data_IF_278990909701
#
_entry.id   IF_278990909701
#
_cell.length_a   1.000
_cell.length_b   1.000
_cell.length_c   1.000
_cell.angle_alpha   90.00
_cell.angle_beta   90.00
_cell.angle_gamma   90.00
#
_symmetry.space_group_name_H-M   'P 1'
#
loop_
_entity.id
_entity.type
_entity.pdbx_description
1 polymer ?
#
# COMPACT_ATOMS: atom_id res chain seq x y z
N UNK A 1 3.42 8.21 -11.13
CA UNK A 1 3.11 6.86 -10.74
C UNK A 1 4.83 6.22 -11.34
N UNK A 2 5.56 5.29 -10.64
CA UNK A 2 6.74 4.70 -11.10
C UNK A 2 6.94 3.17 -10.77
N UNK A 3 6.96 2.39 -11.82
CA UNK A 3 7.33 1.34 -11.33
C UNK A 3 8.48 1.29 -10.41
N UNK A 4 8.74 0.44 -9.82
CA UNK A 4 9.93 0.11 -8.38
C UNK A 4 10.63 -1.54 -8.94
N UNK A 5 11.70 -0.72 -9.58
CA UNK A 5 12.37 -1.58 -9.45
C UNK A 5 13.62 -2.06 -8.09
N UNK A 6 14.18 -0.94 -8.12
CA UNK A 6 14.56 -0.92 -6.81
C UNK A 6 14.23 0.35 -5.94
N UNK A 7 14.29 0.38 -4.53
CA UNK A 7 13.57 1.00 -4.00
C UNK A 7 14.60 2.10 -3.42
N UNK A 8 15.20 3.17 -3.51
CA UNK A 8 15.77 4.40 -3.22
C UNK A 8 15.35 5.53 -2.45
N UNK A 9 14.75 5.12 -1.16
CA UNK A 9 14.81 6.32 -0.59
C UNK A 9 15.23 7.31 0.06
N UNK A 10 15.24 8.67 -0.01
CA UNK A 10 16.23 9.53 0.27
C UNK A 10 15.10 10.35 1.64
N UNK A 11 15.98 10.50 2.99
CA UNK A 11 14.64 11.40 4.06
C UNK A 11 14.09 10.28 4.86
N UNK A 12 13.62 11.09 5.66
CA UNK A 12 12.97 10.48 6.56
C UNK A 12 11.37 10.22 6.14
N UNK A 13 10.95 9.40 6.40
CA UNK A 13 10.70 8.54 7.66
C UNK A 13 10.08 7.16 7.42
N UNK A 14 11.58 7.01 6.49
CA UNK A 14 11.89 6.28 4.89
C UNK A 14 11.80 4.37 5.57
N UNK A 15 12.37 4.84 6.86
CA UNK A 15 12.68 2.65 7.62
C UNK A 15 11.26 2.48 7.46
N UNK A 16 10.15 2.71 7.42
CA UNK A 16 8.89 1.70 7.74
C UNK A 16 8.19 1.58 6.40
N UNK A 17 8.12 2.91 5.37
CA UNK A 17 7.92 2.94 4.31
C UNK A 17 8.53 1.69 3.37
N UNK A 18 9.97 1.68 3.29
CA UNK A 18 10.96 0.39 3.10
C UNK A 18 10.48 -0.41 3.42
N UNK A 19 10.50 -1.14 4.42
CA UNK A 19 10.09 -2.13 5.37
C UNK A 19 8.46 -2.56 4.48
N UNK A 20 7.47 -1.74 4.53
CA UNK A 20 6.37 -2.31 4.09
C UNK A 20 6.32 -2.36 2.06
N UNK A 21 7.34 -1.82 1.53
CA UNK A 21 7.46 -1.67 0.65
C UNK A 21 8.21 -3.59 0.18
N UNK A 22 9.37 -3.74 1.09
CA UNK A 22 10.21 -4.81 0.73
C UNK A 22 9.11 -6.30 1.04
N UNK A 23 7.77 -5.92 1.62
CA UNK A 23 6.98 -6.93 2.03
C UNK A 23 6.18 -6.79 0.45
N UNK A 24 5.47 -5.89 0.53
CA UNK A 24 4.61 -5.63 -1.19
C UNK A 24 5.49 -6.46 -2.05
N UNK A 25 6.63 -5.87 -2.62
CA UNK A 25 7.33 -6.60 -3.71
C UNK A 25 7.55 -7.65 -3.79
N UNK A 26 7.63 -8.69 -2.47
CA UNK A 26 7.28 -10.30 -2.40
C UNK A 26 6.15 -10.96 -2.66
N UNK A 27 5.02 -9.92 -2.00
CA UNK A 27 3.92 -10.13 -2.54
C UNK A 27 3.52 -10.12 -3.46
N UNK A 28 3.56 -9.32 -4.70
CA UNK A 28 3.72 -8.93 -6.09
C UNK A 28 4.54 -9.79 -6.79
N UNK A 29 5.21 -10.68 -6.71
CA UNK A 29 6.86 -11.64 -7.60
C UNK A 29 5.57 -12.50 -6.71
N UNK A 30 5.45 -13.22 -6.04
CA UNK A 30 4.63 -14.43 -5.47
C UNK A 30 3.37 -14.56 -6.00
N UNK A 31 2.27 -13.68 -5.86
CA UNK A 31 1.10 -13.40 -6.93
C UNK A 31 1.62 -13.67 -8.01
N UNK A 32 2.56 -13.40 -9.36
CA UNK A 32 3.00 -14.08 -10.24
C UNK A 32 3.25 -14.88 -10.37
N UNK A 33 4.21 -15.10 -9.81
CA UNK A 33 4.92 -16.46 -10.14
C UNK A 33 3.60 -17.63 -9.62
N UNK A 34 2.94 -17.96 -9.01
CA UNK A 34 1.51 -18.59 -8.54
C UNK A 34 0.21 -18.37 -9.98
N UNK A 35 0.68 -17.38 -10.50
CA UNK A 35 -0.26 -17.20 -11.71
C UNK A 35 -1.32 -16.55 -11.11
N UNK A 36 -1.59 -16.02 -9.85
CA UNK A 36 -2.96 -15.16 -9.15
C UNK A 36 -3.14 -14.39 -10.45
N UNK A 37 -2.35 -13.51 -11.11
CA UNK A 37 -2.46 -12.33 -11.84
C UNK A 37 -1.10 -11.54 -12.12
N UNK A 38 -0.82 -11.08 -13.23
CA UNK A 38 0.69 -10.01 -13.03
C UNK A 38 0.01 -8.46 -11.95
N UNK A 39 1.49 -9.31 -11.03
CA UNK A 39 0.87 -7.72 -9.97
C UNK A 39 2.35 -7.36 -10.18
N UNK A 40 2.11 -5.91 -10.33
CA UNK A 40 3.25 -4.99 -10.47
C UNK A 40 3.14 -3.77 -9.28
N UNK A 41 3.90 -3.26 -8.60
CA UNK A 41 4.31 -2.41 -7.46
C UNK A 41 4.99 -1.04 -8.10
N UNK A 42 3.97 -0.11 -8.17
CA UNK A 42 4.64 1.58 -8.10
C UNK A 42 4.99 2.43 -6.74
N UNK A 43 5.61 2.81 -7.46
CA UNK A 43 5.65 3.60 -6.13
C UNK A 43 5.09 5.59 -6.37
N UNK A 44 3.85 5.51 -5.63
CA UNK A 44 3.60 6.65 -5.46
C UNK A 44 4.11 8.31 -5.67
N UNK A 45 4.42 8.92 -6.96
CA UNK A 45 5.24 10.20 -6.68
C UNK A 45 4.60 11.53 -7.41
N UNK A 46 4.11 11.80 -6.51
CA UNK A 46 3.41 12.75 -6.43
C UNK A 46 3.33 14.44 -6.28
N UNK A 47 4.01 15.52 -7.26
CA UNK A 47 4.40 16.85 -6.29
C UNK A 47 3.78 17.91 -5.70
N UNK A 48 2.44 16.82 -5.76
CA UNK A 48 1.21 17.66 -5.51
C UNK A 48 0.74 16.92 -4.23
N UNK A 49 1.61 15.60 -3.07
CA UNK A 49 1.39 15.57 -2.23
C UNK A 49 -0.17 14.49 -2.01
N UNK A 50 0.20 13.54 -3.24
CA UNK A 50 -0.47 12.25 -2.97
C UNK A 50 -0.48 11.71 -1.73
N UNK A 51 -1.45 11.95 -0.95
CA UNK A 51 -1.88 10.73 -0.07
C UNK A 51 -1.29 9.09 0.10
N UNK A 52 -0.19 8.64 -0.52
CA UNK A 52 -0.57 7.26 -0.63
C UNK A 52 1.03 6.99 -1.01
N UNK A 53 1.71 6.13 -0.35
CA UNK A 53 3.25 6.09 -1.06
C UNK A 53 3.45 4.76 -1.95
N UNK A 54 2.45 3.61 -2.10
CA UNK A 54 2.29 2.93 -2.72
C UNK A 54 1.05 2.73 -3.73
N UNK A 55 1.25 1.70 -5.16
CA UNK A 55 -0.19 1.42 -5.45
C UNK A 55 0.56 -0.16 -6.02
N UNK A 56 -0.31 -1.09 -6.02
CA UNK A 56 -0.08 -2.19 -6.37
C UNK A 56 -1.29 -2.31 -7.31
N UNK A 57 -0.84 -2.73 -8.44
CA UNK A 57 -1.67 -3.32 -9.51
C UNK A 57 -1.66 -4.80 -9.90
N UNK A 58 -3.21 -5.31 -10.50
CA UNK A 58 -3.26 -6.53 -10.86
C UNK A 58 -3.66 -6.49 -11.94
N UNK A 59 -2.70 -7.13 -13.35
CA UNK A 59 -3.47 -7.22 -14.80
C UNK A 59 -3.13 -5.86 -15.87
N UNK A 60 -3.06 -4.84 -14.67
CA UNK A 60 -2.98 -3.40 -15.50
C UNK A 60 -4.02 -3.02 -15.21
N UNK A 61 -4.26 -3.23 -13.88
CA UNK A 61 -5.52 -2.57 -13.42
C UNK A 61 -5.01 -2.35 -11.99
N UNK A 62 -5.49 -0.98 -11.39
CA UNK A 62 -4.94 -0.37 -9.89
C UNK A 62 -5.71 -1.61 -9.23
N UNK A 63 -5.45 -2.05 -7.84
CA UNK A 63 -6.00 -2.76 -7.09
C UNK A 63 -6.21 -2.45 -5.77
N UNK A 64 -5.20 -1.70 -5.50
CA UNK A 64 -4.95 -1.41 -3.66
C UNK A 64 -3.76 -0.41 -3.55
N UNK A 65 -4.09 0.81 -3.02
CA UNK A 65 -3.35 1.74 -2.37
C UNK A 65 -2.82 1.17 -0.93
N UNK A 66 -1.70 1.68 -0.86
CA UNK A 66 -0.36 2.07 0.38
C UNK A 66 -0.39 3.24 1.02
N UNK A 67 -0.55 3.76 1.88
CA UNK A 67 0.06 4.92 2.78
C UNK A 67 0.45 4.18 3.94
N UNK A 68 1.75 4.71 4.53
CA UNK A 68 2.70 4.08 5.61
C UNK A 68 2.78 5.13 6.65
N UNK A 69 1.88 5.06 7.49
CA UNK A 69 2.26 5.67 8.82
C UNK A 69 3.35 5.38 10.18
N UNK A 70 3.59 5.65 10.81
CA UNK A 70 4.25 5.35 11.71
C UNK A 70 3.40 5.24 12.84
N UNK A 71 2.28 6.19 13.46
CA UNK A 71 1.49 6.23 14.73
C UNK A 71 0.10 6.77 14.38
N UNK A 72 -0.04 7.91 13.10
CA UNK A 72 -1.04 8.39 12.84
C UNK A 72 -2.31 7.74 12.64
N UNK A 73 -3.07 7.80 13.27
CA UNK A 73 -4.67 6.61 13.31
C UNK A 73 -5.31 7.66 12.30
N UNK A 74 -5.35 8.64 12.19
CA UNK A 74 -6.53 9.46 11.27
C UNK A 74 -6.25 9.05 10.15
N UNK A 75 -7.77 8.97 9.81
CA UNK A 75 -7.83 8.64 8.01
C UNK A 75 -7.81 9.75 7.48
N UNK A 76 -6.30 9.78 6.37
CA UNK A 76 -6.23 11.03 5.51
C UNK A 76 -7.49 11.10 4.75
N UNK A 77 -7.90 12.26 4.25
CA UNK A 77 -8.90 12.57 3.81
C UNK A 77 -8.69 12.19 2.14
N UNK A 78 -7.59 12.74 1.98
CA UNK A 78 -6.63 12.48 0.35
C UNK A 78 -6.37 11.09 0.21
N UNK A 79 -6.17 10.00 0.97
CA UNK A 79 -6.52 8.91 0.67
C UNK A 79 -7.47 8.43 -0.33
N UNK A 80 -8.56 8.80 0.22
CA UNK A 80 -10.04 8.27 -0.42
C UNK A 80 -10.22 8.83 -1.87
N UNK A 81 -9.83 9.75 -1.90
CA UNK A 81 -9.82 11.56 -3.12
C UNK A 81 -8.71 10.54 -3.74
N UNK A 82 -8.05 10.12 -3.66
CA UNK A 82 -6.65 9.51 -4.66
C UNK A 82 -7.27 8.36 -5.11
N UNK A 83 -7.85 7.53 -3.96
CA UNK A 83 -8.44 6.28 -4.49
C UNK A 83 -9.55 6.15 -5.86
N UNK A 84 -10.06 7.29 -5.39
CA UNK A 84 -11.26 7.53 -6.63
C UNK A 84 -11.14 7.82 -7.78
N UNK A 85 -9.83 8.85 -7.82
CA UNK A 85 -8.99 9.20 -9.35
C UNK A 85 -8.50 8.25 -9.74
N UNK A 86 -7.66 7.37 -8.97
CA UNK A 86 -6.80 6.23 -10.08
C UNK A 86 -8.05 5.19 -9.74
N UNK A 87 -8.73 5.42 -9.38
CA UNK A 87 -9.78 3.68 -9.59
C UNK A 87 -9.12 2.49 -8.69
N UNK A 88 -8.37 2.62 -7.88
CA UNK A 88 -7.98 1.67 -7.02
C UNK A 88 -9.57 0.95 -5.99
N UNK A 89 -9.27 -0.56 -6.24
CA UNK A 89 -10.80 -1.16 -5.02
C UNK A 89 -10.38 -0.84 -3.75
N UNK A 90 -9.38 -0.65 -3.49
CA UNK A 90 -9.13 -0.74 -1.68
C UNK A 90 -7.48 0.12 -1.95
N UNK A 91 -8.02 1.05 -0.48
CA UNK A 91 -6.83 2.12 0.20
C UNK A 91 -6.80 1.64 1.30
N UNK A 92 -5.32 1.77 1.94
CA UNK A 92 -5.07 1.30 3.17
C UNK A 92 -4.33 2.35 4.03
N UNK A 93 -4.25 2.85 5.14
CA UNK A 93 -3.43 3.52 5.50
C UNK A 93 -2.71 2.59 6.54
N UNK A 94 -1.93 2.51 6.64
CA UNK A 94 -0.76 1.15 7.17
C UNK A 94 0.09 1.81 8.25
N UNK A 95 -0.73 1.58 9.48
CA UNK A 95 -0.22 2.25 10.40
C UNK A 95 1.00 1.15 11.27
N UNK A 96 2.04 1.62 11.54
CA UNK A 96 2.91 0.61 11.86
C UNK A 96 3.02 0.37 14.06
N UNK A 97 2.72 1.40 14.76
CA UNK A 97 2.46 1.47 16.01
C UNK A 97 1.37 0.80 16.30
N UNK A 98 0.68 0.22 15.59
CA UNK A 98 -1.31 0.04 16.11
C UNK A 98 -0.67 -1.62 16.33
N UNK A 99 -1.45 -2.05 17.25
CA UNK A 99 -1.61 -3.74 17.95
C UNK A 99 -2.16 -4.64 16.47
N UNK A 100 -2.21 -5.73 16.29
CA UNK A 100 -2.50 -6.35 15.50
C UNK A 100 -4.41 -6.62 15.54
N UNK A 101 -4.98 -6.58 14.64
CA UNK A 101 -6.89 -6.36 14.84
C UNK A 101 -6.99 -7.70 13.54
N UNK A 102 -7.86 -8.33 14.05
CA UNK A 102 -8.87 -9.44 13.49
C UNK A 102 -9.65 -8.69 12.36
N UNK A 103 -8.91 -8.21 11.13
CA UNK A 103 -9.97 -8.06 10.37
C UNK A 103 -9.22 -7.86 8.69
N UNK A 104 -10.06 -8.77 8.05
CA UNK A 104 -9.69 -9.01 7.17
C UNK A 104 -9.80 -7.39 6.27
N UNK A 105 -8.59 -7.83 5.71
CA UNK A 105 -8.27 -5.98 4.70
C UNK A 105 -8.68 -6.07 4.00
N UNK A 106 -8.58 -7.09 2.72
CA UNK A 106 -9.50 -7.17 0.96
C UNK A 106 -10.78 -7.42 1.16
N UNK A 107 -11.15 -7.00 2.29
CA UNK A 107 -12.66 -7.28 2.51
C UNK A 107 -13.55 -5.85 2.46
N UNK A 108 -12.78 -4.87 2.99
CA UNK A 108 -13.21 -3.24 2.87
C UNK A 108 -12.82 -2.70 1.73
N UNK A 109 -13.95 -2.06 1.41
CA UNK A 109 -13.83 -0.85 0.22
C UNK A 109 -13.44 0.56 -0.15
N UNK A 110 -13.86 0.91 1.43
CA UNK A 110 -13.18 1.80 1.56
C UNK A 110 -12.15 2.57 1.86
N UNK A 111 -11.88 3.71 1.99
CA UNK A 111 -10.34 3.51 2.90
C UNK A 111 -10.26 3.35 4.41
N UNK A 112 -9.42 2.67 4.75
CA UNK A 112 -9.18 2.15 5.88
C UNK A 112 -8.09 2.28 6.38
N UNK A 113 -8.09 2.58 7.58
CA UNK A 113 -6.60 2.80 8.93
C UNK A 113 -6.63 1.04 9.43
N UNK A 114 -5.35 0.32 8.93
CA UNK A 114 -5.47 -0.54 9.18
C UNK A 114 -3.63 -1.01 10.11
N UNK A 115 -3.88 -1.96 10.82
CA UNK A 115 -2.59 -2.01 11.74
C UNK A 115 -1.48 -2.75 10.74
N UNK A 116 -0.39 -2.26 10.45
CA UNK A 116 0.84 -3.24 9.55
C UNK A 116 0.73 -4.53 9.56
N UNK A 117 0.85 -4.89 11.16
CA UNK A 117 0.72 -6.29 11.39
C UNK A 117 -0.16 -7.44 11.08
N UNK A 118 -1.45 -6.53 10.88
CA UNK A 118 -2.47 -6.61 10.11
C UNK A 118 -2.36 -7.20 8.84
N UNK A 119 -1.85 -6.11 8.62
CA UNK A 119 -2.14 -6.00 6.72
C UNK A 119 -0.37 -7.00 6.55
N UNK A 120 -0.01 -6.95 7.18
CA UNK A 120 1.15 -7.89 6.55
C UNK A 120 1.12 -8.80 6.67
N UNK A 121 0.10 -9.92 7.24
CA UNK A 121 -0.02 -10.87 7.79
C UNK A 121 -1.07 -11.07 6.72
N UNK A 122 -1.66 -10.41 5.88
CA UNK A 122 -2.23 -11.15 4.73
C UNK A 122 -1.53 -11.12 3.45
N UNK A 123 -0.47 -10.28 3.30
CA UNK A 123 0.52 -10.83 2.51
C UNK A 123 0.82 -12.11 2.24
N UNK A 124 1.20 -12.56 0.93
CA UNK A 124 2.19 -13.89 0.94
C UNK A 124 3.18 -13.74 1.27
#
# INVERSE_FOLDING_TARGET
>A
LQRIPVILYKGKPLRNALFVACHLLKAVEYWTDLGFGKCDLYYVRDKQKAEADFLVSKDGQPWFLVEVKTSDVKLSSALGTYQRKIGASHAFQVVVNLPYEEVDCFALKEPAVVSARTFLSQLP
#
